data_IF_935670888179
#
_entry.id   IF_935670888179
#
_cell.length_a   1.000
_cell.length_b   1.000
_cell.length_c   1.000
_cell.angle_alpha   90.00
_cell.angle_beta   90.00
_cell.angle_gamma   90.00
#
_symmetry.space_group_name_H-M   'P 1'
#
loop_
_entity.id
_entity.type
_entity.pdbx_description
1 polymer ?
#
# COMPACT_ATOMS: atom_id res chain seq x y z
N UNK A 1 20.54 32.63 -15.31
CA UNK A 1 19.52 33.34 -16.18
C UNK A 1 18.64 34.25 -14.97
N UNK A 2 18.43 35.29 -15.55
CA UNK A 2 18.35 37.05 -14.62
C UNK A 2 16.63 36.62 -14.36
N UNK A 3 16.64 36.46 -13.29
CA UNK A 3 14.84 36.48 -13.08
C UNK A 3 14.75 37.83 -13.50
N UNK A 4 13.39 38.24 -14.56
CA UNK A 4 12.69 40.00 -14.52
C UNK A 4 12.39 40.52 -13.46
N UNK A 5 12.95 41.95 -12.89
CA UNK A 5 12.05 42.54 -11.87
C UNK A 5 10.67 42.70 -11.66
N UNK A 6 9.52 41.86 -12.79
CA UNK A 6 8.46 41.90 -12.61
C UNK A 6 7.44 41.16 -11.75
N UNK A 7 8.67 39.72 -11.28
CA UNK A 7 7.90 38.63 -10.43
C UNK A 7 8.34 38.91 -8.84
N UNK A 8 9.71 39.56 -8.87
CA UNK A 8 9.75 39.80 -7.38
C UNK A 8 9.16 41.09 -6.70
N UNK A 9 7.94 41.91 -7.48
CA UNK A 9 7.11 42.20 -6.46
C UNK A 9 5.64 40.82 -6.09
N UNK A 10 5.56 40.00 -6.42
CA UNK A 10 4.48 38.93 -6.06
C UNK A 10 4.97 38.31 -4.91
N UNK A 11 6.51 37.93 -4.93
CA UNK A 11 7.04 37.51 -4.07
C UNK A 11 6.62 38.49 -2.63
N UNK A 12 6.91 39.59 -2.60
CA UNK A 12 6.92 40.56 -1.43
C UNK A 12 5.24 40.61 -1.05
N UNK A 13 4.59 40.33 -1.76
CA UNK A 13 2.87 40.65 -1.26
C UNK A 13 1.80 39.36 -0.61
N UNK A 14 2.76 38.49 -0.04
CA UNK A 14 2.59 37.16 0.29
C UNK A 14 3.18 36.76 1.86
N UNK A 15 4.73 36.96 2.12
CA UNK A 15 4.94 36.91 3.16
C UNK A 15 4.40 37.65 4.80
N UNK A 16 3.68 38.14 4.57
CA UNK A 16 2.98 39.10 5.63
C UNK A 16 1.46 39.28 5.29
N UNK A 17 0.80 38.22 5.68
CA UNK A 17 -0.65 38.44 6.48
C UNK A 17 -0.44 39.15 7.73
N UNK A 18 -0.80 40.32 7.30
CA UNK A 18 -1.42 40.88 8.47
C UNK A 18 -2.76 41.33 8.51
N UNK A 19 -2.91 40.53 9.43
CA UNK A 19 -4.85 40.33 9.80
C UNK A 19 -5.13 41.71 10.75
N UNK A 20 -5.42 42.69 10.22
CA UNK A 20 -6.29 43.56 10.43
C UNK A 20 -7.53 42.74 11.31
N UNK A 21 -7.85 42.25 12.43
CA UNK A 21 -9.29 41.39 12.76
C UNK A 21 -10.16 42.18 12.79
N UNK A 22 -11.23 41.28 11.70
CA UNK A 22 -12.77 41.81 11.72
C UNK A 22 -13.12 40.85 12.69
N UNK A 23 -14.53 41.44 13.51
CA UNK A 23 -15.55 40.32 14.53
C UNK A 23 -16.05 39.26 13.55
N UNK A 24 -15.06 37.68 13.95
CA UNK A 24 -15.52 36.23 13.66
C UNK A 24 -14.65 35.60 14.80
N UNK A 25 -15.15 34.12 14.80
CA UNK A 25 -14.18 33.26 15.96
C UNK A 25 -13.72 32.86 15.01
N UNK A 26 -11.87 33.14 14.86
CA UNK A 26 -11.52 32.47 14.09
C UNK A 26 -9.81 32.27 15.31
N UNK A 27 -9.69 30.78 15.47
CA UNK A 27 -8.98 30.02 16.23
C UNK A 27 -7.42 30.69 15.83
N UNK A 28 -6.44 30.59 16.80
CA UNK A 28 -5.44 31.27 16.66
C UNK A 28 -4.21 29.86 15.48
N UNK A 29 -5.20 28.49 15.93
CA UNK A 29 -4.75 27.27 15.11
C UNK A 29 -4.94 27.47 13.84
N UNK A 30 -6.56 28.00 13.68
CA UNK A 30 -7.05 28.05 11.96
C UNK A 30 -6.04 28.75 11.24
N UNK A 31 -5.43 29.94 11.86
CA UNK A 31 -4.62 30.77 11.07
C UNK A 31 -3.49 30.05 10.91
N UNK A 32 -2.84 29.47 11.95
CA UNK A 32 -1.16 28.47 11.71
C UNK A 32 -1.72 27.66 10.60
N UNK A 33 -2.70 26.82 10.29
CA UNK A 33 -3.24 25.88 9.37
C UNK A 33 -3.25 26.45 7.75
N UNK A 34 -3.36 27.98 7.71
CA UNK A 34 -4.19 28.12 6.78
C UNK A 34 -2.55 28.72 6.32
N UNK A 35 -1.62 29.24 6.82
CA UNK A 35 -0.67 29.57 6.87
C UNK A 35 0.72 28.72 6.04
N UNK A 36 0.39 27.55 7.28
CA UNK A 36 0.94 26.34 6.51
C UNK A 36 1.05 25.73 5.47
N UNK A 37 -0.48 25.50 4.92
CA UNK A 37 -0.91 25.00 4.12
C UNK A 37 -0.26 26.01 2.50
N UNK A 38 -0.40 27.35 2.63
CA UNK A 38 0.06 28.34 2.07
C UNK A 38 1.35 28.13 1.49
N UNK A 39 2.17 28.13 2.28
CA UNK A 39 3.89 27.57 2.36
C UNK A 39 4.42 26.55 1.25
N UNK A 40 3.35 25.90 2.04
CA UNK A 40 3.53 24.31 0.79
C UNK A 40 2.74 24.44 -0.66
N UNK A 41 1.90 24.80 -0.50
CA UNK A 41 1.52 25.77 -2.08
C UNK A 41 2.54 26.32 -2.56
N UNK A 42 3.03 27.31 -1.87
CA UNK A 42 3.70 28.80 -2.67
C UNK A 42 5.23 27.61 -3.31
N UNK A 43 5.63 26.86 -2.08
CA UNK A 43 7.29 25.72 -2.68
C UNK A 43 7.19 24.86 -3.91
N UNK A 44 5.73 24.58 -4.13
CA UNK A 44 5.08 23.53 -4.81
C UNK A 44 4.77 24.00 -6.14
N UNK A 45 4.11 25.22 -5.84
CA UNK A 45 4.50 26.63 -7.48
C UNK A 45 5.76 26.48 -7.62
N UNK A 46 6.46 27.03 -7.20
CA UNK A 46 7.74 27.25 -7.12
C UNK A 46 8.57 26.06 -8.37
N UNK A 47 8.37 25.41 -7.40
CA UNK A 47 9.28 24.15 -8.01
C UNK A 47 8.74 23.57 -9.70
N UNK A 48 7.22 23.47 -9.60
CA UNK A 48 6.81 23.31 -10.96
C UNK A 48 6.89 24.14 -11.94
N UNK A 49 6.98 25.55 -11.59
CA UNK A 49 7.64 26.66 -12.35
C UNK A 49 8.88 26.43 -13.06
N UNK A 50 9.90 26.26 -12.05
CA UNK A 50 11.44 25.64 -12.39
C UNK A 50 11.77 24.00 -13.27
N UNK A 51 10.66 23.61 -12.88
CA UNK A 51 10.40 22.33 -14.01
C UNK A 51 9.95 22.37 -15.29
N UNK A 52 9.37 23.25 -15.38
CA UNK A 52 8.18 23.79 -17.04
C UNK A 52 6.97 23.71 -17.03
N UNK A 53 6.72 22.87 -15.71
CA UNK A 53 4.74 22.30 -15.95
C UNK A 53 3.94 23.32 -16.04
N UNK A 54 2.68 23.01 -17.13
CA UNK A 54 1.55 24.27 -16.74
C UNK A 54 0.88 24.17 -15.29
N UNK A 55 1.61 25.51 -14.99
CA UNK A 55 0.26 25.75 -13.79
C UNK A 55 -0.48 26.85 -14.30
N UNK A 56 -0.97 27.27 -15.25
CA UNK A 56 -1.78 27.91 -15.81
C UNK A 56 -3.42 27.85 -15.08
N UNK A 57 -3.66 26.93 -14.35
CA UNK A 57 -4.62 26.72 -13.90
C UNK A 57 -4.54 27.32 -12.23
N UNK A 58 -3.67 27.03 -12.18
CA UNK A 58 -3.69 26.64 -10.00
C UNK A 58 -2.93 28.33 -9.81
N UNK A 59 -2.69 29.57 -10.68
CA UNK A 59 -2.05 30.79 -10.47
C UNK A 59 -3.02 31.37 -10.50
N UNK A 60 -4.39 31.44 -10.43
CA UNK A 60 -5.20 31.98 -10.32
C UNK A 60 -5.84 31.86 -8.62
N UNK A 61 -5.58 30.69 -8.95
CA UNK A 61 -6.50 30.12 -7.83
C UNK A 61 -5.54 30.39 -6.61
N UNK A 62 -4.11 30.69 -6.84
CA UNK A 62 -3.55 31.20 -5.50
C UNK A 62 -3.28 32.43 -5.36
N UNK A 63 -3.75 33.22 -6.49
CA UNK A 63 -4.64 34.77 -5.85
C UNK A 63 -5.58 34.70 -5.06
N UNK A 64 -6.24 34.14 -5.35
CA UNK A 64 -7.79 34.21 -4.90
C UNK A 64 -7.41 33.71 -3.57
N UNK A 65 -6.39 32.88 -2.87
CA UNK A 65 -6.16 32.67 -1.72
C UNK A 65 -6.27 33.93 -0.76
N UNK A 66 -5.17 34.93 -1.16
CA UNK A 66 -4.60 36.18 -0.71
C UNK A 66 -5.93 36.86 -0.67
N UNK A 67 -6.91 36.54 -1.60
CA UNK A 67 -7.76 37.54 -1.73
C UNK A 67 -9.01 37.14 -0.56
N UNK A 68 -9.18 35.63 -0.09
CA UNK A 68 -10.14 35.56 1.15
C UNK A 68 -9.40 35.72 2.23
N UNK A 69 -8.05 35.73 2.16
CA UNK A 69 -7.70 35.65 3.49
C UNK A 69 -7.64 37.00 4.33
N UNK A 70 -7.16 37.99 3.20
CA UNK A 70 -7.12 39.17 3.58
C UNK A 70 -8.58 40.21 3.76
N UNK A 71 -10.01 39.20 3.24
CA UNK A 71 -10.92 39.20 3.79
C UNK A 71 -11.37 38.83 4.86
N UNK A 72 -10.34 38.12 5.75
CA UNK A 72 -10.77 36.97 7.49
C UNK A 72 -11.62 35.78 6.78
N UNK A 73 -11.97 35.29 5.44
CA UNK A 73 -11.99 33.86 5.21
C UNK A 73 -11.46 33.07 5.40
N UNK A 74 -10.60 32.46 6.30
CA UNK A 74 -10.01 31.78 6.50
C UNK A 74 -10.70 29.89 6.02
N UNK A 75 -12.16 30.01 6.21
CA UNK A 75 -12.13 28.77 5.63
C UNK A 75 -12.09 28.75 4.43
N UNK A 76 -13.05 29.77 3.69
CA UNK A 76 -12.68 29.41 2.41
C UNK A 76 -11.76 29.39 1.78
N UNK A 77 -10.47 30.12 2.14
CA UNK A 77 -8.75 30.06 2.27
C UNK A 77 -7.93 28.54 2.56
N UNK A 78 -8.72 28.22 3.15
CA UNK A 78 -8.18 26.69 3.93
C UNK A 78 -8.82 26.04 2.49
N UNK A 79 -10.05 25.72 2.41
CA UNK A 79 -10.16 24.94 1.00
C UNK A 79 -10.02 25.20 -0.62
N UNK A 80 -9.78 26.69 -0.54
CA UNK A 80 -8.99 26.51 -2.03
C UNK A 80 -7.48 25.93 -1.64
N UNK A 81 -6.66 26.50 -0.74
CA UNK A 81 -5.62 25.92 -0.62
C UNK A 81 -5.37 23.89 -0.66
N UNK A 82 -6.48 23.70 -0.03
CA UNK A 82 -6.71 21.88 -0.31
C UNK A 82 -6.57 21.62 -1.81
N UNK A 83 -7.80 22.54 -2.48
CA UNK A 83 -8.01 22.34 -4.02
C UNK A 83 -6.37 22.68 -5.11
N UNK A 84 -5.94 23.26 -4.26
CA UNK A 84 -4.64 23.64 -5.08
C UNK A 84 -3.31 22.80 -4.68
N UNK A 85 -3.46 22.07 -3.39
CA UNK A 85 -2.28 20.59 -3.16
C UNK A 85 -2.82 19.51 -3.97
N UNK A 86 -4.11 19.15 -3.89
CA UNK A 86 -4.74 18.53 -4.63
C UNK A 86 -4.23 18.43 -6.47
N UNK A 87 -4.23 19.94 -6.99
CA UNK A 87 -4.14 20.28 -8.63
C UNK A 87 -2.66 19.48 -8.73
N UNK A 88 -1.47 20.41 -7.55
CA UNK A 88 -0.37 19.70 -7.76
C UNK A 88 0.16 18.26 -7.72
N UNK A 89 -0.70 17.69 -6.64
CA UNK A 89 -0.79 15.96 -7.22
C UNK A 89 -1.27 15.64 -8.33
N UNK A 90 -1.80 16.12 -8.84
CA UNK A 90 -2.56 15.82 -10.17
C UNK A 90 -1.26 16.16 -11.29
N UNK A 91 -0.41 16.98 -11.40
CA UNK A 91 0.49 17.11 -12.18
C UNK A 91 2.08 16.77 -11.85
N UNK A 92 1.72 16.06 -10.62
CA UNK A 92 2.71 15.01 -10.18
C UNK A 92 2.66 13.34 -10.43
N UNK A 93 1.24 13.39 -11.08
CA UNK A 93 1.06 11.95 -12.10
C UNK A 93 1.42 11.46 -12.88
N UNK A 94 2.41 10.74 -13.34
CA UNK A 94 2.82 10.86 -14.76
C UNK A 94 1.44 10.32 -15.69
N UNK A 95 1.96 10.90 -16.58
CA UNK A 95 0.80 10.45 -17.95
C UNK A 95 -0.13 9.34 -18.43
N UNK A 96 -1.07 8.96 -17.99
CA UNK A 96 -1.56 8.07 -18.32
C UNK A 96 -1.17 7.54 -19.35
N UNK A 97 -0.46 6.02 -19.00
CA UNK A 97 -0.12 5.17 -20.39
C UNK A 97 -0.81 5.18 -21.76
N UNK A 98 -0.48 5.69 -22.48
CA UNK A 98 -1.35 5.27 -23.96
C UNK A 98 -1.82 3.60 -23.88
N UNK A 99 -1.90 2.89 -23.30
CA UNK A 99 -1.98 1.52 -23.11
C UNK A 99 -3.46 1.37 -22.02
N UNK A 100 -4.79 0.51 -23.04
CA UNK A 100 -5.77 0.08 -21.93
C UNK A 100 -5.42 -0.46 -20.74
N UNK A 101 -6.22 -0.04 -19.24
CA UNK A 101 -5.62 -0.53 -18.11
C UNK A 101 -5.91 -2.01 -17.66
N UNK A 102 -5.11 -2.56 -17.64
CA UNK A 102 -5.14 -4.16 -17.61
C UNK A 102 -6.33 -4.72 -16.80
N UNK A 103 -6.73 -4.15 -15.53
CA UNK A 103 -7.58 -4.15 -14.71
C UNK A 103 -9.09 -3.05 -14.80
N UNK A 104 -9.64 -3.12 -14.63
CA UNK A 104 -11.27 -2.86 -14.84
C UNK A 104 -12.16 -2.72 -13.53
N UNK A 105 -13.81 -2.16 -13.59
CA UNK A 105 -14.89 -2.19 -12.97
C UNK A 105 -14.11 -2.21 -11.34
N UNK A 106 -13.78 -1.46 -10.87
CA UNK A 106 -13.51 -1.57 -9.06
C UNK A 106 -15.22 -1.43 -8.72
N UNK A 107 -15.31 -2.86 -7.86
CA UNK A 107 -16.47 -3.41 -7.02
C UNK A 107 -16.49 -2.90 -5.77
N UNK A 108 -16.75 -2.36 -4.71
CA UNK A 108 -16.76 -3.14 -3.03
C UNK A 108 -17.26 -4.55 -2.78
N UNK A 109 -16.45 -5.26 -2.00
CA UNK A 109 -16.92 -6.50 -1.58
C UNK A 109 -17.13 -6.96 -0.49
N UNK A 110 -18.49 -7.37 -0.03
CA UNK A 110 -18.89 -7.81 1.60
C UNK A 110 -18.50 -8.82 1.78
N UNK A 111 -18.25 -8.69 3.20
CA UNK A 111 -18.25 -9.76 4.16
C UNK A 111 -18.75 -9.65 5.12
N UNK A 112 -20.15 -10.65 4.89
CA UNK A 112 -21.54 -10.36 5.55
C UNK A 112 -21.24 -11.27 6.80
N UNK A 113 -21.57 -10.79 8.04
CA UNK A 113 -21.22 -10.86 9.75
C UNK A 113 -20.20 -10.35 9.88
N UNK A 114 -19.27 -9.24 9.30
CA UNK A 114 -17.76 -8.76 9.32
C UNK A 114 -17.85 -7.34 9.47
N UNK A 115 -17.61 -6.57 10.61
CA UNK A 115 -17.76 -5.12 10.06
C UNK A 115 -16.75 -4.43 10.69
N UNK A 116 -15.43 -4.98 10.68
CA UNK A 116 -13.59 -4.16 11.29
C UNK A 116 -13.02 -4.33 10.00
N UNK A 117 -11.93 -3.77 10.08
CA UNK A 117 -10.86 -3.86 8.99
C UNK A 117 -10.88 -4.75 8.10
N UNK A 118 -10.52 -4.88 6.96
CA UNK A 118 -10.40 -6.12 6.20
C UNK A 118 -8.55 -5.54 5.27
N UNK A 119 -7.35 -6.39 5.62
CA UNK A 119 -6.50 -5.72 5.32
C UNK A 119 -5.75 -7.21 4.53
N UNK A 120 -5.21 -7.14 3.88
CA UNK A 120 -3.77 -7.59 3.25
C UNK A 120 -4.52 -9.17 2.46
N UNK A 121 -5.89 -9.29 2.37
CA UNK A 121 -6.77 -10.20 1.81
C UNK A 121 -5.87 -11.46 0.98
N UNK A 122 -6.27 -12.61 1.39
CA UNK A 122 -5.46 -13.87 -0.09
C UNK A 122 -7.11 -14.75 -0.44
N UNK A 123 -7.07 -14.96 -1.69
CA UNK A 123 -8.06 -16.24 -2.19
C UNK A 123 -7.70 -17.32 -2.42
N UNK A 124 -7.93 -18.23 -1.86
CA UNK A 124 -7.47 -19.75 -1.64
C UNK A 124 -7.39 -19.92 -3.49
N UNK A 125 -6.47 -21.02 -3.93
CA UNK A 125 -6.63 -21.42 -5.49
C UNK A 125 -7.79 -21.85 -5.66
N UNK A 126 -8.34 -22.84 -5.02
CA UNK A 126 -9.50 -23.02 -5.35
C UNK A 126 -10.94 -22.61 -5.17
N UNK A 127 -10.92 -20.90 -4.64
CA UNK A 127 -11.65 -20.04 -4.62
C UNK A 127 -12.48 -20.15 -3.96
N UNK A 128 -12.34 -21.00 -2.87
CA UNK A 128 -13.64 -21.36 -2.15
C UNK A 128 -13.09 -20.05 -0.29
N UNK A 129 -12.45 -19.95 0.06
CA UNK A 129 -11.60 -19.28 0.73
C UNK A 129 -11.23 -17.74 0.85
N UNK A 130 -11.77 -16.54 1.37
CA UNK A 130 -10.67 -15.64 1.54
C UNK A 130 -10.08 -15.33 3.24
N UNK A 131 -8.92 -15.18 3.01
CA UNK A 131 -8.03 -14.63 4.49
C UNK A 131 -7.47 -13.30 4.17
N UNK A 132 -7.84 -12.76 5.29
CA UNK A 132 -7.58 -11.70 5.54
C UNK A 132 -7.24 -11.02 7.15
N UNK A 133 -6.63 -10.44 7.48
CA UNK A 133 -6.57 -9.31 8.66
C UNK A 133 -7.39 -8.83 9.25
N UNK A 134 -7.15 -7.56 10.20
CA UNK A 134 -7.90 -6.69 10.62
C UNK A 134 -6.59 -5.52 10.87
N UNK A 135 -7.46 -4.43 11.55
CA UNK A 135 -6.05 -3.52 11.74
C UNK A 135 -5.70 -3.67 13.22
N UNK A 136 -4.88 -2.84 13.71
CA UNK A 136 -4.16 -2.65 14.97
C UNK A 136 -5.76 -1.49 15.54
N UNK A 137 -5.83 -2.24 17.37
CA UNK A 137 -7.00 -1.72 17.95
C UNK A 137 -8.21 -1.98 17.31
N UNK A 138 -8.79 -2.89 16.20
CA UNK A 138 -9.76 -3.64 15.95
C UNK A 138 -9.91 -5.02 16.84
N UNK A 139 -9.51 -5.07 17.62
CA UNK A 139 -9.34 -6.08 18.77
C UNK A 139 -8.48 -5.68 20.22
N UNK A 140 -8.92 -5.62 21.12
CA UNK A 140 -8.50 -4.95 22.68
C UNK A 140 -7.51 -5.48 22.89
N UNK A 141 -7.57 -6.74 22.68
CA UNK A 141 -6.81 -8.22 22.99
C UNK A 141 -5.55 -8.23 22.41
N UNK A 142 -5.69 -8.30 21.32
CA UNK A 142 -4.40 -8.77 20.01
C UNK A 142 -4.04 -7.60 19.30
N UNK A 143 -2.95 -7.74 18.47
CA UNK A 143 -2.52 -6.63 17.38
C UNK A 143 -2.46 -7.75 15.96
N UNK A 144 -3.44 -6.82 15.01
CA UNK A 144 -4.28 -7.44 13.99
C UNK A 144 -4.14 -9.24 14.20
N UNK A 145 -5.39 -9.49 13.68
CA UNK A 145 -5.60 -11.15 13.94
C UNK A 145 -6.25 -11.71 12.51
N UNK A 146 -5.69 -12.66 12.23
CA UNK A 146 -6.15 -13.53 10.99
C UNK A 146 -7.71 -14.18 10.84
N UNK A 147 -8.50 -13.71 9.77
CA UNK A 147 -9.74 -14.48 10.12
C UNK A 147 -10.44 -14.71 8.18
N UNK A 148 -10.98 -15.69 8.52
CA UNK A 148 -11.41 -16.59 7.16
C UNK A 148 -12.99 -16.31 6.61
N UNK A 149 -13.53 -16.00 5.52
CA UNK A 149 -14.58 -15.80 5.04
C UNK A 149 -14.57 -16.72 3.98
N UNK A 150 -15.97 -17.66 3.61
CA UNK A 150 -16.37 -18.71 2.61
C UNK A 150 -16.88 -17.92 1.55
N UNK A 151 -16.75 -18.07 0.45
CA UNK A 151 -17.11 -17.11 -1.30
C UNK A 151 -18.61 -17.39 -1.48
N UNK A 152 -20.12 -16.47 -1.34
CA UNK A 152 -20.48 -16.99 -2.01
C UNK A 152 -20.44 -16.43 -3.55
N UNK A 153 -19.71 -15.63 -4.28
CA UNK A 153 -19.69 -14.86 -5.21
C UNK A 153 -18.56 -14.24 -4.98
N UNK A 154 -18.09 -13.29 -5.90
CA UNK A 154 -17.27 -12.42 -6.36
C UNK A 154 -16.41 -11.21 -5.60
N UNK A 155 -18.00 -10.81 -4.80
CA UNK A 155 -17.85 -9.45 -4.59
C UNK A 155 -19.13 -10.23 -3.13
N UNK A 156 -19.29 -10.83 -3.00
CA UNK A 156 -19.79 -11.46 -1.05
C UNK A 156 -19.19 -12.53 -0.70
N UNK A 157 -18.56 -12.62 0.84
CA UNK A 157 -18.15 -13.57 1.47
C UNK A 157 -19.20 -13.93 2.42
N UNK A 158 -19.29 -14.79 3.02
CA UNK A 158 -19.54 -14.83 4.28
C UNK A 158 -18.47 -15.07 5.31
N UNK A 159 -18.60 -14.50 6.50
CA UNK A 159 -17.23 -14.66 7.41
C UNK A 159 -17.73 -15.85 8.62
N UNK A 160 -16.36 -16.44 8.51
CA UNK A 160 -16.67 -17.87 8.93
C UNK A 160 -16.03 -17.52 10.63
N UNK A 161 -15.07 -16.76 11.10
CA UNK A 161 -14.57 -16.49 12.39
C UNK A 161 -12.95 -16.51 12.03
N UNK A 162 -12.51 -15.94 13.06
CA UNK A 162 -11.18 -16.30 13.03
C UNK A 162 -10.32 -17.36 12.68
N UNK A 163 -9.13 -17.60 12.16
CA UNK A 163 -8.57 -18.88 11.83
C UNK A 163 -7.62 -19.24 13.13
N UNK A 164 -8.27 -20.58 14.04
CA UNK A 164 -7.94 -21.04 14.39
C UNK A 164 -6.43 -22.04 14.66
N UNK A 165 -5.47 -21.30 15.69
CA UNK A 165 -3.98 -21.87 15.77
C UNK A 165 -2.89 -20.92 15.27
N UNK A 166 -3.60 -19.93 14.46
CA UNK A 166 -2.72 -18.62 14.16
C UNK A 166 -2.15 -17.97 15.18
N UNK A 167 -3.29 -17.12 15.29
CA UNK A 167 -3.77 -15.42 16.16
C UNK A 167 -2.94 -15.82 17.42
N UNK A 168 -2.64 -14.69 18.01
CA UNK A 168 -1.42 -14.43 19.44
C UNK A 168 -1.59 -12.95 19.55
N UNK A 169 -1.20 -12.84 20.63
CA UNK A 169 -0.74 -11.16 21.29
C UNK A 169 -0.29 -10.17 20.47
N UNK A 170 0.64 -10.74 19.73
CA UNK A 170 1.19 -10.00 18.76
C UNK A 170 0.82 -9.77 17.14
N UNK A 171 1.33 -9.13 16.51
CA UNK A 171 1.17 -8.85 14.79
C UNK A 171 0.94 -10.37 14.44
N UNK A 172 -0.24 -10.60 13.76
CA UNK A 172 -0.40 -11.82 12.56
C UNK A 172 -1.00 -11.28 12.00
N UNK A 173 -0.46 -11.34 10.58
CA UNK A 173 -1.28 -11.17 9.00
C UNK A 173 -0.39 -11.07 7.97
N UNK A 174 -1.13 -10.87 7.02
CA UNK A 174 -0.39 -11.54 5.49
C UNK A 174 -0.61 -12.98 4.76
N UNK A 175 -2.21 -13.34 5.33
CA UNK A 175 -1.98 -14.70 4.81
C UNK A 175 -1.86 -15.23 3.31
N UNK A 176 -1.28 -16.26 3.24
CA UNK A 176 -1.02 -16.73 2.03
C UNK A 176 -1.28 -18.84 2.17
N UNK A 177 -1.34 -19.09 0.78
CA UNK A 177 -1.89 -20.55 0.93
C UNK A 177 -1.47 -21.51 -0.45
N UNK A 178 -0.49 -22.54 -0.60
CA UNK A 178 -0.45 -23.36 -1.41
C UNK A 178 -1.62 -23.98 -2.03
N UNK A 179 -1.78 -24.59 -3.08
CA UNK A 179 -2.95 -25.79 -3.75
C UNK A 179 -3.05 -26.78 -2.01
N UNK A 180 -2.18 -27.08 -1.78
CA UNK A 180 -2.03 -28.66 -1.05
C UNK A 180 -2.45 -28.01 0.38
N UNK A 181 -3.17 -26.53 0.61
CA UNK A 181 -3.02 -26.06 2.20
C UNK A 181 -2.18 -25.86 2.84
N UNK A 182 -0.77 -25.89 2.30
CA UNK A 182 0.23 -25.37 3.32
C UNK A 182 -0.23 -23.69 3.47
N UNK A 183 -0.48 -23.44 4.36
CA UNK A 183 -0.86 -22.11 4.50
C UNK A 183 0.55 -21.43 5.37
N UNK A 184 0.93 -20.38 4.89
CA UNK A 184 1.72 -19.01 5.73
C UNK A 184 1.12 -17.72 6.31
N UNK A 185 1.81 -17.36 7.02
CA UNK A 185 1.40 -15.75 7.46
C UNK A 185 2.48 -15.31 8.11
N UNK A 186 2.57 -14.05 8.19
CA UNK A 186 3.83 -13.15 8.98
C UNK A 186 2.99 -13.29 10.54
N UNK A 187 3.98 -13.49 11.74
CA UNK A 187 3.64 -13.34 12.71
C UNK A 187 4.73 -12.82 14.00
N UNK A 188 5.09 -11.33 14.80
CA UNK A 188 6.07 -11.02 15.15
C UNK A 188 5.84 -11.75 16.85
N UNK A 189 5.32 -12.73 17.07
CA UNK A 189 5.26 -13.77 18.02
C UNK A 189 7.02 -14.29 18.65
N UNK A 190 7.72 -14.26 17.93
CA UNK A 190 8.63 -14.89 18.45
C UNK A 190 10.03 -13.57 18.25
N UNK A 191 9.66 -12.43 17.73
CA UNK A 191 10.60 -11.25 17.63
C UNK A 191 10.99 -10.75 18.39
N UNK A 192 10.31 -10.73 19.75
CA UNK A 192 10.93 -10.05 20.43
C UNK A 192 11.55 -11.11 21.56
N UNK A 193 11.50 -12.18 21.19
CA UNK A 193 12.41 -13.45 21.79
C UNK A 193 14.11 -12.96 21.88
N UNK A 194 14.62 -13.72 22.89
CA UNK A 194 16.14 -14.02 22.33
C UNK A 194 16.43 -14.31 21.20
N UNK A 195 17.39 -13.97 20.54
CA UNK A 195 18.15 -14.72 18.80
C UNK A 195 16.93 -15.19 18.18
N UNK A 196 15.93 -14.58 18.17
CA UNK A 196 14.78 -15.27 17.18
C UNK A 196 14.51 -13.95 16.54
N UNK A 197 14.51 -13.85 14.89
CA UNK A 197 14.30 -12.76 14.26
C UNK A 197 13.09 -13.45 13.21
N UNK A 198 12.93 -14.69 13.41
CA UNK A 198 11.87 -15.22 12.32
C UNK A 198 10.42 -14.52 12.87
N UNK A 199 9.87 -14.35 11.52
CA UNK A 199 8.59 -13.14 11.08
C UNK A 199 7.64 -14.00 10.33
N UNK A 200 8.01 -15.05 9.44
CA UNK A 200 7.76 -16.11 8.71
C UNK A 200 7.42 -17.36 9.44
N UNK A 201 5.83 -18.31 9.32
CA UNK A 201 5.59 -19.22 9.72
C UNK A 201 4.47 -19.88 8.54
N UNK A 202 4.64 -20.93 9.09
CA UNK A 202 3.66 -21.90 7.67
C UNK A 202 3.00 -23.21 8.56
N UNK A 203 1.76 -23.97 8.36
CA UNK A 203 1.23 -24.74 8.78
C UNK A 203 0.66 -25.09 8.06
N UNK A 204 -0.33 -26.44 8.36
CA UNK A 204 -1.49 -26.94 7.57
C UNK A 204 -3.10 -26.13 7.89
N UNK A 205 -3.32 -25.98 6.55
CA UNK A 205 -5.08 -25.11 6.69
C UNK A 205 -5.92 -26.10 6.33
N UNK A 206 -7.22 -26.54 7.97
CA UNK A 206 -8.19 -27.54 7.34
C UNK A 206 -9.54 -26.44 8.13
N UNK A 207 -10.29 -26.36 7.56
CA UNK A 207 -11.32 -26.35 8.32
C UNK A 207 -11.29 -25.18 9.16
N UNK A 208 -10.74 -24.09 9.00
CA UNK A 208 -10.74 -23.19 9.76
C UNK A 208 -9.44 -22.97 10.66
N UNK A 209 -9.09 -23.75 10.70
CA UNK A 209 -7.45 -24.02 11.83
C UNK A 209 -6.34 -24.42 10.58
N UNK A 210 -5.23 -24.09 11.35
CA UNK A 210 -3.84 -24.49 10.94
C UNK A 210 -2.98 -24.97 12.41
N UNK A 211 -3.08 -26.63 11.67
CA UNK A 211 -2.11 -27.37 12.73
C UNK A 211 -0.58 -26.76 12.54
N UNK A 212 0.19 -27.70 12.93
CA UNK A 212 1.90 -28.08 12.86
C UNK A 212 2.52 -26.53 12.66
N UNK A 213 2.51 -25.61 12.95
CA UNK A 213 2.79 -24.64 12.99
C UNK A 213 4.67 -24.94 13.04
N UNK A 214 5.20 -23.96 11.80
CA UNK A 214 6.83 -23.82 11.93
C UNK A 214 7.50 -22.65 11.64
N UNK A 215 8.02 -22.17 12.44
CA UNK A 215 8.75 -21.61 12.00
C UNK A 215 9.92 -21.07 10.62
N UNK A 216 10.24 -19.96 9.62
CA UNK A 216 11.26 -20.17 8.83
C UNK A 216 12.10 -19.13 9.22
N UNK A 217 12.72 -19.30 10.18
CA UNK A 217 13.99 -18.32 10.11
C UNK A 217 14.93 -18.49 8.92
N UNK A 218 15.20 -19.20 7.94
CA UNK A 218 15.92 -19.51 7.02
C UNK A 218 15.65 -18.46 6.23
N UNK A 219 14.59 -17.99 6.19
CA UNK A 219 14.24 -16.67 4.87
C UNK A 219 14.94 -15.23 5.71
N UNK A 220 14.85 -15.07 7.40
CA UNK A 220 15.49 -13.82 7.54
C UNK A 220 16.64 -13.69 7.95
N UNK A 221 16.56 -12.21 7.39
CA UNK A 221 18.47 -11.58 7.68
C UNK A 221 19.17 -12.51 8.75
N UNK A 222 18.24 -12.30 9.82
CA UNK A 222 18.55 -12.56 11.15
C UNK A 222 19.51 -10.95 12.05
N UNK A 223 18.96 -10.11 11.34
CA UNK A 223 19.58 -9.08 12.20
C UNK A 223 18.59 -8.40 12.81
N UNK A 224 18.78 -7.42 13.99
CA UNK A 224 17.91 -6.52 14.60
C UNK A 224 17.12 -5.59 13.51
N UNK A 225 15.75 -4.71 13.96
CA UNK A 225 15.10 -4.50 13.06
C UNK A 225 14.95 -4.53 11.72
N UNK A 226 15.17 -5.96 10.75
CA UNK A 226 14.81 -6.57 9.95
C UNK A 226 13.62 -7.70 9.74
N UNK A 227 12.72 -7.32 9.57
CA UNK A 227 11.48 -8.28 9.01
C UNK A 227 11.30 -8.94 7.43
N UNK A 228 11.18 -10.12 7.71
CA UNK A 228 9.56 -10.56 6.92
C UNK A 228 8.45 -9.88 6.73
N UNK A 229 8.39 -9.20 6.70
CA UNK A 229 7.03 -7.58 6.77
C UNK A 229 5.96 -8.36 6.07
N UNK A 230 6.14 -9.20 4.65
CA UNK A 230 4.97 -9.86 4.03
C UNK A 230 5.74 -10.77 3.57
N UNK A 231 4.52 -12.01 2.73
CA UNK A 231 5.06 -13.17 2.26
C UNK A 231 4.05 -13.44 1.59
N UNK A 232 4.46 -13.96 -0.08
CA UNK A 232 3.54 -15.10 -0.78
C UNK A 232 4.04 -16.55 -1.44
N UNK A 233 3.71 -17.50 -1.25
CA UNK A 233 3.33 -18.67 -1.52
C UNK A 233 3.35 -19.02 -2.97
N UNK A 234 4.09 -19.93 -4.25
CA UNK A 234 3.45 -20.09 -5.50
C UNK A 234 2.53 -21.27 -5.19
N UNK A 235 1.58 -21.18 -6.08
CA UNK A 235 0.44 -22.01 -5.76
C UNK A 235 1.01 -23.45 -5.78
N UNK A 236 2.05 -24.01 -6.16
CA UNK A 236 2.84 -25.26 -5.89
C UNK A 236 3.59 -25.56 -4.71
N UNK A 237 3.62 -24.18 -4.00
CA UNK A 237 4.28 -24.58 -2.67
C UNK A 237 5.84 -24.58 -2.84
N UNK A 238 6.38 -24.08 -4.01
CA UNK A 238 7.54 -24.54 -4.32
C UNK A 238 8.93 -23.39 -4.38
N UNK A 239 7.99 -22.44 -4.48
CA UNK A 239 9.02 -21.06 -4.30
C UNK A 239 7.80 -20.18 -3.62
N UNK A 240 8.80 -19.37 -2.71
CA UNK A 240 8.51 -18.25 -1.95
C UNK A 240 9.03 -16.98 -2.11
N UNK A 241 8.10 -15.95 -2.05
CA UNK A 241 8.37 -14.32 -2.03
C UNK A 241 8.35 -14.00 -0.92
N UNK A 242 9.44 -13.14 -0.18
CA UNK A 242 9.09 -12.29 1.02
C UNK A 242 9.66 -10.94 0.80
N UNK A 243 9.11 -9.59 1.54
CA UNK A 243 10.03 -9.00 1.33
C UNK A 243 11.49 -8.81 2.85
N UNK A 244 12.46 -8.10 2.42
CA UNK A 244 13.32 -7.68 3.80
C UNK A 244 12.73 -5.82 4.12
N UNK A 245 12.09 -6.04 5.34
CA UNK A 245 11.90 -4.49 5.48
C UNK A 245 12.52 -3.71 6.86
N UNK A 246 13.29 -3.23 6.84
CA UNK A 246 13.57 -2.65 7.65
C UNK A 246 13.03 -1.86 8.65
N UNK A 247 12.90 -1.80 9.91
CA UNK A 247 11.96 -1.02 10.38
C UNK A 247 12.80 -0.16 11.78
N UNK A 248 12.05 1.53 11.67
CA UNK A 248 13.06 2.56 12.72
C UNK A 248 11.84 3.33 12.73
N UNK A 249 11.23 3.08 14.88
CA UNK A 249 10.65 3.88 15.28
C UNK A 249 8.94 3.53 14.71
N UNK A 250 8.81 2.43 14.21
CA UNK A 250 7.46 1.71 14.05
C UNK A 250 7.26 1.72 12.88
N UNK A 251 8.03 2.45 11.68
CA UNK A 251 7.62 2.50 10.39
C UNK A 251 8.96 2.22 9.47
N UNK A 252 8.64 1.50 8.27
CA UNK A 252 9.59 0.54 7.97
C UNK A 252 10.45 1.75 6.62
N UNK A 253 11.58 1.85 7.02
CA UNK A 253 12.50 2.84 6.15
C UNK A 253 13.00 2.49 5.11
N UNK A 254 13.39 0.65 4.71
CA UNK A 254 13.65 0.16 3.49
C UNK A 254 12.53 -0.99 3.34
N UNK A 255 12.97 -1.33 2.26
CA UNK A 255 11.97 -2.97 1.88
C UNK A 255 12.77 -3.57 0.11
N UNK A 256 12.60 -4.73 0.56
CA UNK A 256 12.98 -5.37 -0.78
C UNK A 256 12.35 -6.50 -1.01
N UNK A 257 11.97 -7.02 -2.07
CA UNK A 257 11.61 -8.85 -2.23
C UNK A 257 12.73 -8.93 -2.39
N UNK A 258 12.85 -10.63 -1.69
CA UNK A 258 13.74 -11.59 -2.16
C UNK A 258 12.91 -13.05 -2.55
N UNK A 259 13.27 -13.81 -3.41
CA UNK A 259 12.96 -15.37 -3.87
C UNK A 259 13.64 -16.20 -3.81
N UNK A 260 12.81 -17.64 -2.80
CA UNK A 260 13.54 -18.48 -2.12
C UNK A 260 12.71 -19.60 -2.50
N UNK A 261 13.67 -20.98 -2.40
CA UNK A 261 13.36 -22.29 -3.15
C UNK A 261 12.62 -23.58 -2.23
N UNK A 262 11.94 -24.30 -2.10
CA UNK A 262 11.67 -25.32 -1.21
C UNK A 262 12.86 -25.99 -1.81
N UNK A 263 13.35 -26.83 -0.79
CA UNK A 263 14.39 -27.77 -1.28
C UNK A 263 14.90 -28.86 0.56
N UNK A 264 14.41 -29.89 0.11
CA UNK A 264 14.84 -30.56 1.34
C UNK A 264 14.18 -30.50 2.74
N UNK A 265 13.26 -29.71 2.30
CA UNK A 265 11.98 -29.29 3.62
C UNK A 265 12.20 -27.97 4.17
N UNK A 266 13.27 -26.81 4.06
CA UNK A 266 13.58 -25.51 3.95
C UNK A 266 13.26 -24.75 2.56
N UNK A 267 13.17 -23.74 3.23
CA UNK A 267 13.70 -22.08 1.69
C UNK A 267 14.83 -22.09 1.78
N UNK A 268 15.54 -22.36 0.64
CA UNK A 268 16.70 -21.63 0.31
C UNK A 268 16.91 -20.56 -0.91
N UNK A 269 17.23 -19.36 0.02
CA UNK A 269 17.10 -18.20 -1.19
C UNK A 269 18.10 -18.67 -2.07
N UNK A 270 17.02 -17.82 -3.37
CA UNK A 270 18.00 -17.81 -4.82
C UNK A 270 19.09 -17.18 -5.09
N UNK A 271 20.09 -17.31 -5.20
CA UNK A 271 21.05 -16.73 -5.54
C UNK A 271 21.30 -15.64 -6.46
N UNK A 272 20.67 -15.75 -7.75
CA UNK A 272 19.63 -14.73 -8.44
C UNK A 272 18.73 -13.61 -7.79
N UNK A 273 18.12 -14.30 -6.89
CA UNK A 273 17.28 -13.08 -6.53
C UNK A 273 17.09 -11.34 -6.71
N UNK A 274 18.50 -10.80 -6.48
CA UNK A 274 18.66 -9.87 -7.17
C UNK A 274 18.40 -9.79 -8.28
N UNK A 275 18.52 -10.75 -9.18
CA UNK A 275 18.66 -10.13 -10.57
C UNK A 275 17.11 -10.33 -11.41
N UNK A 276 16.55 -11.00 -10.42
CA UNK A 276 14.88 -11.72 -10.53
C UNK A 276 14.09 -10.23 -10.48
N UNK A 277 14.64 -9.31 -9.28
CA UNK A 277 14.31 -8.46 -8.91
C UNK A 277 14.83 -7.43 -9.57
N UNK A 278 15.71 -6.95 -10.38
CA UNK A 278 16.47 -5.71 -10.60
C UNK A 278 15.37 -4.18 -11.01
N UNK A 279 14.06 -4.64 -11.52
CA UNK A 279 13.15 -3.59 -12.04
C UNK A 279 12.24 -3.62 -10.85
N UNK A 280 12.03 -4.20 -9.99
CA UNK A 280 10.86 -4.26 -9.13
C UNK A 280 11.58 -3.29 -8.03
N UNK A 281 12.25 -3.89 -7.36
CA UNK A 281 13.50 -3.06 -5.64
C UNK A 281 13.34 -1.73 -5.81
N UNK A 282 13.32 -1.20 -5.27
CA UNK A 282 13.83 0.32 -5.69
C UNK A 282 14.62 0.80 -4.27
N UNK A 283 14.39 2.12 -3.61
CA UNK A 283 14.83 2.93 -2.78
C UNK A 283 13.81 3.04 -2.14
N UNK A 284 12.35 3.14 -2.41
CA UNK A 284 10.78 3.02 -2.19
C UNK A 284 10.34 1.74 -1.04
N UNK A 285 9.62 2.04 -0.50
CA UNK A 285 8.99 0.36 0.43
C UNK A 285 8.35 -0.44 -0.77
N UNK A 286 8.63 -1.51 -0.80
CA UNK A 286 8.12 -2.39 -1.95
C UNK A 286 7.32 -3.68 -0.66
N UNK A 287 6.28 -4.03 -1.12
CA UNK A 287 5.59 -5.18 0.06
C UNK A 287 4.16 -5.36 -1.05
N UNK A 288 3.45 -6.51 -0.39
CA UNK A 288 2.24 -7.07 -0.63
C UNK A 288 2.29 -7.63 -1.84
N UNK A 289 3.27 -8.54 -2.05
CA UNK A 289 3.36 -9.46 -3.30
C UNK A 289 2.18 -10.41 -3.72
N UNK A 290 1.61 -10.50 -5.01
CA UNK A 290 0.67 -11.73 -4.82
C UNK A 290 1.42 -12.18 -6.29
N UNK A 291 1.58 -13.79 -6.47
CA UNK A 291 1.67 -13.80 -7.32
C UNK A 291 1.38 -14.84 -8.34
N UNK A 292 1.12 -15.08 -10.11
CA UNK A 292 0.11 -15.49 -10.80
C UNK A 292 -0.08 -16.64 -10.51
N UNK A 293 -0.79 -17.80 -11.01
CA UNK A 293 -0.82 -19.28 -10.98
C UNK A 293 0.12 -19.68 -11.17
N UNK A 294 0.36 -19.35 -12.53
CA UNK A 294 1.87 -19.67 -13.49
C UNK A 294 3.27 -19.33 -13.30
N UNK A 295 3.44 -18.30 -12.49
CA UNK A 295 4.27 -17.58 -11.46
C UNK A 295 5.14 -16.05 -12.71
N UNK A 296 4.33 -16.38 -13.52
CA UNK A 296 4.53 -15.16 -14.72
C UNK A 296 4.28 -13.44 -14.48
N UNK A 297 3.27 -13.16 -13.32
CA UNK A 297 2.92 -12.08 -13.14
C UNK A 297 3.22 -11.73 -11.32
N UNK A 298 3.64 -10.33 -11.45
CA UNK A 298 3.66 -10.19 -9.84
C UNK A 298 2.88 -8.71 -9.51
N UNK A 299 2.26 -8.73 -8.94
CA UNK A 299 1.15 -7.61 -8.14
C UNK A 299 2.18 -7.17 -6.75
N UNK A 300 2.31 -6.06 -6.66
CA UNK A 300 2.73 -5.84 -5.42
C UNK A 300 2.13 -4.12 -5.19
N UNK A 301 2.51 -3.37 -3.79
CA UNK A 301 2.84 -2.27 -3.63
C UNK A 301 3.75 -1.79 -3.49
N UNK A 302 3.92 -0.12 -3.82
CA UNK A 302 5.47 0.13 -3.15
C UNK A 302 4.51 1.57 -2.37
N UNK A 303 5.04 2.30 -1.76
CA UNK A 303 4.99 3.58 -0.72
C UNK A 303 6.04 4.08 -1.07
N UNK A 304 6.09 5.49 -1.59
CA UNK A 304 6.89 6.10 -1.84
C UNK A 304 7.17 7.40 -0.84
N UNK A 305 7.65 7.50 0.30
CA UNK A 305 7.91 9.02 1.34
C UNK A 305 8.16 10.00 0.71
N UNK A 306 9.27 10.10 -0.62
CA UNK A 306 9.65 11.32 -1.26
C UNK A 306 8.44 11.65 -2.48
N UNK A 307 7.91 10.84 -2.57
CA UNK A 307 5.90 11.48 -3.21
C UNK A 307 4.65 11.53 -2.19
N UNK A 308 5.51 11.99 -0.82
CA UNK A 308 4.55 12.40 -0.08
C UNK A 308 3.45 11.09 0.71
N UNK A 309 4.28 9.66 0.94
CA UNK A 309 3.57 8.82 1.43
C UNK A 309 2.88 8.05 0.66
N UNK A 310 2.96 8.11 -0.85
CA UNK A 310 2.15 7.77 -1.63
C UNK A 310 1.99 6.12 -2.02
N UNK A 311 0.43 5.44 -1.52
CA UNK A 311 0.85 4.16 -2.21
C UNK A 311 0.55 3.89 -3.52
N UNK A 312 0.91 3.02 -4.73
CA UNK A 312 0.83 2.69 -5.55
C UNK A 312 0.60 0.83 -5.93
N UNK A 313 -0.44 0.46 -6.57
CA UNK A 313 0.01 -0.75 -6.75
C UNK A 313 0.24 -0.88 -8.17
N UNK A 314 1.20 -1.98 -8.47
CA UNK A 314 1.96 -2.30 -9.72
C UNK A 314 1.44 -3.58 -10.02
N UNK A 315 1.66 -4.12 -11.48
CA UNK A 315 2.53 -5.23 -12.16
C UNK A 315 3.30 -5.17 -12.72
N UNK A 316 4.15 -6.47 -12.96
CA UNK A 316 5.30 -6.87 -13.59
C UNK A 316 4.64 -7.93 -14.27
N UNK A 317 5.55 -8.38 -15.27
CA UNK A 317 5.61 -9.60 -15.91
C UNK A 317 6.83 -10.50 -16.46
N UNK A 318 6.92 -11.47 -16.39
CA UNK A 318 8.04 -12.23 -17.18
C UNK A 318 7.66 -13.10 -18.11
N UNK A 319 8.91 -14.01 -18.64
CA UNK A 319 8.28 -14.91 -19.67
C UNK A 319 8.30 -16.48 -19.18
N UNK A 320 9.16 -16.79 -17.98
CA UNK A 320 8.98 -17.77 -17.13
C UNK A 320 9.88 -17.42 -16.14
N UNK A 321 9.76 -18.18 -14.91
CA UNK A 321 9.89 -18.12 -13.77
C UNK A 321 11.61 -18.03 -13.37
N UNK A 322 12.73 -18.19 -14.18
CA UNK A 322 14.07 -18.02 -13.78
C UNK A 322 14.07 -16.48 -14.50
N UNK A 323 13.45 -15.85 -15.12
CA UNK A 323 13.98 -14.53 -16.04
C UNK A 323 13.48 -13.87 -15.17
N UNK A 324 13.63 -12.18 -15.26
CA UNK A 324 13.58 -11.24 -14.27
C UNK A 324 12.20 -10.54 -14.32
N UNK A 325 11.65 -9.85 -13.48
CA UNK A 325 10.59 -9.26 -14.08
C UNK A 325 10.70 -7.97 -14.87
N UNK A 326 9.70 -7.71 -15.77
CA UNK A 326 9.64 -6.45 -16.54
C UNK A 326 9.72 -4.92 -15.65
N UNK A 327 9.66 -4.30 -15.90
CA UNK A 327 9.73 -2.87 -15.60
C UNK A 327 8.10 -2.59 -15.40
N UNK A 328 7.77 -2.27 -13.94
CA UNK A 328 6.20 -2.41 -13.07
C UNK A 328 5.60 -1.47 -13.43
N UNK A 329 4.35 -1.84 -13.85
CA UNK A 329 3.18 -0.83 -14.58
C UNK A 329 1.90 -0.49 -13.52
N UNK A 330 2.18 1.00 -13.28
CA UNK A 330 1.25 0.89 -12.44
C UNK A 330 -0.61 0.06 -13.20
N UNK A 331 -1.00 -0.25 -11.68
CA UNK A 331 -2.97 -0.41 -11.60
C UNK A 331 -4.03 0.53 -11.83
N UNK A 332 -3.66 1.30 -12.72
CA UNK A 332 -4.61 2.78 -12.35
C UNK A 332 -5.84 2.74 -12.50
N UNK A 333 -6.71 1.50 -12.22
CA UNK A 333 -7.73 0.91 -11.52
C UNK A 333 -7.72 1.20 -10.33
N UNK A 334 -6.99 0.74 -9.64
CA UNK A 334 -6.46 0.99 -7.99
C UNK A 334 -6.07 2.16 -7.61
N UNK A 335 -7.10 3.27 -6.95
CA UNK A 335 -7.06 4.77 -6.69
C UNK A 335 -7.41 4.58 -5.41
N UNK A 336 -7.01 6.13 -4.48
CA UNK A 336 -7.07 6.25 -3.17
C UNK A 336 -5.92 5.68 -2.16
N UNK A 337 -5.76 5.65 -1.16
CA UNK A 337 -4.98 4.69 -0.08
C UNK A 337 -5.80 3.42 -0.43
N UNK A 338 -4.92 2.72 -1.07
CA UNK A 338 -5.15 1.43 -1.65
C UNK A 338 -3.72 0.34 -1.45
N UNK A 339 -3.83 -0.94 -1.02
CA UNK A 339 -2.57 -1.72 -1.45
C UNK A 339 -3.14 -2.98 -1.32
N UNK A 340 -1.95 -3.99 -1.11
CA UNK A 340 -2.21 -5.44 -1.24
C UNK A 340 -2.83 -6.00 -2.26
N UNK A 341 -2.40 -5.97 -3.27
CA UNK A 341 -3.25 -6.61 -4.36
C UNK A 341 -3.38 -8.29 -4.38
N UNK A 342 -4.31 -8.69 -4.77
CA UNK A 342 -4.60 -10.48 -4.61
C UNK A 342 -5.17 -10.70 -5.84
N UNK A 343 -4.38 -11.15 -6.48
CA UNK A 343 -4.85 -12.26 -7.80
C UNK A 343 -5.82 -13.50 -7.73
N UNK A 344 -6.71 -13.64 -8.28
CA UNK A 344 -7.66 -14.99 -8.10
C UNK A 344 -6.50 -16.21 -9.19
N UNK A 345 -6.20 -17.25 -9.00
CA UNK A 345 -5.98 -18.30 -9.61
C UNK A 345 -6.18 -18.38 -10.89
N UNK A 346 -7.05 -18.18 -11.45
CA UNK A 346 -7.37 -18.31 -12.86
C UNK A 346 -7.17 -16.54 -13.26
N UNK A 347 -6.61 -16.01 -12.43
CA UNK A 347 -6.20 -14.78 -13.23
C UNK A 347 -7.11 -13.78 -13.52
N UNK A 348 -8.47 -14.01 -13.44
CA UNK A 348 -9.67 -12.56 -13.75
C UNK A 348 -10.01 -12.00 -12.82
N UNK A 349 -9.60 -11.88 -11.72
CA UNK A 349 -10.33 -10.79 -10.09
C UNK A 349 -8.62 -10.67 -9.73
N UNK A 350 -8.45 -9.78 -9.27
CA UNK A 350 -7.75 -8.68 -8.36
C UNK A 350 -8.10 -8.30 -7.07
N UNK A 351 -8.17 -8.72 -6.33
CA UNK A 351 -9.05 -8.42 -4.85
C UNK A 351 -7.21 -7.18 -4.41
N UNK A 352 -8.27 -5.76 -3.38
CA UNK A 352 -7.16 -4.93 -3.21
C UNK A 352 -7.96 -4.57 -1.59
N UNK A 353 -7.49 -4.03 -0.76
CA UNK A 353 -7.96 -3.74 0.20
C UNK A 353 -7.38 -1.73 0.25
N UNK A 354 -9.33 -1.13 0.43
CA UNK A 354 -8.65 0.48 0.24
C UNK A 354 -9.49 1.26 1.97
N UNK A 355 -8.53 2.26 1.83
CA UNK A 355 -9.13 3.35 3.21
C UNK A 355 -10.66 4.11 2.41
N UNK A 356 -11.69 3.64 3.28
CA UNK A 356 -13.03 4.18 2.97
C UNK A 356 -13.64 4.61 4.33
N UNK A 357 -13.13 6.14 4.55
CA UNK A 357 -13.15 6.78 6.14
C UNK A 357 -12.14 6.41 6.68
N UNK A 358 -12.80 6.21 8.10
CA UNK A 358 -12.08 5.20 8.97
C UNK A 358 -11.83 3.89 8.98
N UNK A 359 -12.30 3.17 7.83
CA UNK A 359 -12.03 1.59 7.94
C UNK A 359 -11.33 1.43 6.38
N UNK A 360 -10.68 0.16 6.39
CA UNK A 360 -10.22 -0.68 5.15
C UNK A 360 -11.44 -1.20 4.83
N UNK A 361 -11.55 -1.59 3.84
CA UNK A 361 -12.59 -2.21 2.73
C UNK A 361 -11.57 -2.99 1.66
N UNK A 362 -12.18 -4.25 1.62
CA UNK A 362 -12.13 -4.88 0.41
C UNK A 362 -13.06 -4.40 -0.79
N UNK A 363 -11.99 -4.44 -1.91
CA UNK A 363 -12.76 -4.23 -3.33
C UNK A 363 -12.29 -5.21 -3.84
N UNK A 364 -12.71 -5.30 -5.53
CA UNK A 364 -12.14 -6.10 -6.37
C UNK A 364 -12.20 -5.88 -7.96
N UNK A 365 -10.97 -5.72 -8.55
CA UNK A 365 -11.63 -5.46 -10.11
C UNK A 365 -11.20 -6.84 -10.64
N UNK A 366 -12.04 -6.50 -12.26
CA UNK A 366 -12.07 -7.59 -12.77
C UNK A 366 -10.64 -7.12 -14.34
N UNK A 367 -10.41 -8.59 -14.84
CA UNK A 367 -8.87 -8.36 -15.67
C UNK A 367 -9.69 -7.64 -17.24
N UNK A 368 -9.34 -6.82 -17.96
CA UNK A 368 -9.71 -6.31 -18.90
C UNK A 368 -9.74 -7.41 -20.19
N UNK A 369 -10.71 -7.26 -20.75
CA UNK A 369 -10.51 -8.08 -22.04
C UNK A 369 -10.02 -7.76 -22.88
N UNK A 370 -9.24 -8.23 -23.46
CA UNK A 370 -8.33 -7.88 -24.91
C UNK A 370 -9.42 -7.61 -26.40
#
# INVERSE_FOLDING_TARGET
>A
MTIPHRFGLLFLCLASISLATPAGAVTPEEVKMVQSKAAISMEKLRAHMMAGDDVSKIIPMMKNVKILADKGDLGAANRLLDKILLSFNALEMPEMPDTAPVFINPRQVTITGYKQNVMEAFITGDGQYLFFNNDTGDNPKTDKDIFYARRINDVTFKFMGEIKGVNSAEVDGVPTMDRMGNFYFVSTRNYSKPNSFATLYSGKFKDGRVSDLKAHPEVSLNLPGWLNMDAEISADGKTLYTTQTYFSNDMPEQSYFQVAHLKNGKFEIDSHSNAIFDRINTADIEYGASISSDGRELYFTRLSYENGGKFTSYYATRPNNQTPFSSPQPITAITGYAEAPAITADGRLLYFHKKTGNKFQLYVLARAKN
#
